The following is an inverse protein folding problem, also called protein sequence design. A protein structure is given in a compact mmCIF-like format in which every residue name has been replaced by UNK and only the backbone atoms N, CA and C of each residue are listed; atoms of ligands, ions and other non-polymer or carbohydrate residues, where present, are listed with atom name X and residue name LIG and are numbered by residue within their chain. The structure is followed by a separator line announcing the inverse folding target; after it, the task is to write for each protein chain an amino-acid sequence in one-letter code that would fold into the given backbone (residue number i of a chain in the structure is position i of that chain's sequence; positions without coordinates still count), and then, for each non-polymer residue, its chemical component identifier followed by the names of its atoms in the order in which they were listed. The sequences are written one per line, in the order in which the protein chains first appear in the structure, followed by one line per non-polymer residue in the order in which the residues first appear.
data_IF_869041995035
#
_entry.id   IF_869041995035
#
_cell.length_a   1.000
_cell.length_b   1.000
_cell.length_c   1.000
_cell.angle_alpha   90.00
_cell.angle_beta   90.00
_cell.angle_gamma   90.00
#
_symmetry.space_group_name_H-M   'P 1'
#
loop_
_entity.id
_entity.type
_entity.pdbx_description
1 polymer ?
#
# COMPACT_ATOMS: atom_id res chain seq x y z
N UNK A 1 14.97 -3.80 -75.74
CA UNK A 1 15.52 -3.69 -74.33
C UNK A 1 14.60 -3.02 -73.27
N UNK A 2 13.34 -3.17 -73.38
CA UNK A 2 12.60 -2.79 -72.12
C UNK A 2 11.50 -4.29 -71.98
N UNK A 3 12.31 -5.57 -72.02
CA UNK A 3 11.30 -6.24 -71.45
C UNK A 3 12.28 -7.09 -70.46
N UNK A 4 13.36 -6.42 -70.45
CA UNK A 4 14.54 -7.38 -69.59
C UNK A 4 14.04 -6.10 -68.27
N UNK A 5 13.90 -5.25 -67.79
CA UNK A 5 14.14 -4.18 -66.82
C UNK A 5 12.56 -4.04 -65.78
N UNK A 6 11.45 -5.17 -66.16
CA UNK A 6 10.16 -5.00 -65.52
C UNK A 6 10.38 -6.04 -64.73
N UNK A 7 11.86 -7.33 -65.18
CA UNK A 7 11.41 -8.71 -64.53
C UNK A 7 12.20 -8.52 -63.32
N UNK A 8 13.21 -7.39 -63.04
CA UNK A 8 14.13 -7.02 -62.28
C UNK A 8 13.49 -6.41 -61.01
N UNK A 9 12.29 -5.45 -61.57
CA UNK A 9 11.58 -4.56 -60.51
C UNK A 9 10.43 -5.35 -59.83
N UNK A 10 10.13 -6.65 -60.48
CA UNK A 10 8.93 -7.75 -59.60
C UNK A 10 9.77 -8.80 -59.05
N UNK A 11 10.89 -8.57 -58.42
CA UNK A 11 12.07 -9.45 -57.95
C UNK A 11 12.21 -8.94 -56.53
N UNK A 12 12.56 -7.41 -56.41
CA UNK A 12 12.85 -6.58 -55.39
C UNK A 12 11.54 -6.18 -54.66
N UNK A 13 10.20 -7.20 -54.65
CA UNK A 13 9.44 -7.22 -53.37
C UNK A 13 8.67 -7.94 -52.65
N UNK A 14 9.98 -8.96 -52.48
CA UNK A 14 9.78 -10.73 -52.04
C UNK A 14 10.40 -10.72 -50.90
N UNK A 15 11.11 -10.20 -50.30
CA UNK A 15 11.71 -10.60 -48.93
C UNK A 15 12.05 -9.47 -47.80
N UNK A 16 11.28 -8.51 -47.77
CA UNK A 16 11.59 -7.88 -46.21
C UNK A 16 10.50 -8.72 -44.90
N UNK A 17 10.79 -10.23 -45.17
CA UNK A 17 10.81 -10.86 -44.10
C UNK A 17 10.92 -10.17 -42.42
N UNK A 18 10.01 -9.09 -42.25
CA UNK A 18 9.77 -9.05 -41.03
C UNK A 18 10.32 -10.25 -40.14
N UNK A 19 11.42 -10.20 -39.46
CA UNK A 19 11.50 -11.37 -38.62
C UNK A 19 11.63 -10.73 -37.12
N UNK A 20 10.15 -11.25 -36.88
CA UNK A 20 9.74 -10.48 -35.24
C UNK A 20 10.59 -11.43 -34.58
N UNK A 21 11.60 -10.54 -34.13
CA UNK A 21 13.22 -11.18 -33.48
C UNK A 21 13.08 -11.79 -31.97
N UNK A 22 11.76 -10.95 -31.21
CA UNK A 22 11.28 -12.11 -30.36
C UNK A 22 9.83 -12.09 -30.07
N UNK A 23 9.67 -13.52 -30.01
CA UNK A 23 8.52 -14.23 -29.85
C UNK A 23 8.51 -14.37 -28.35
N UNK A 24 7.65 -13.57 -27.56
CA UNK A 24 7.13 -13.67 -26.06
C UNK A 24 5.90 -14.44 -26.28
N UNK A 25 6.57 -15.95 -25.23
CA UNK A 25 5.47 -16.98 -25.24
C UNK A 25 4.19 -16.49 -24.56
N UNK A 26 4.15 -15.64 -23.49
CA UNK A 26 3.37 -15.31 -22.87
C UNK A 26 2.62 -13.78 -23.13
N UNK A 27 3.10 -12.93 -22.12
CA UNK A 27 2.69 -11.52 -22.55
C UNK A 27 3.53 -10.58 -23.02
N UNK A 28 2.94 -9.68 -24.11
CA UNK A 28 3.68 -8.39 -24.47
C UNK A 28 5.02 -7.72 -23.54
N UNK A 29 5.68 -7.78 -23.75
CA UNK A 29 6.93 -6.84 -22.74
C UNK A 29 6.25 -5.92 -22.89
N UNK A 30 7.04 -4.75 -22.01
CA UNK A 30 6.53 -3.29 -21.84
C UNK A 30 5.07 -3.04 -21.54
N UNK A 31 4.75 -1.60 -21.36
CA UNK A 31 3.31 -0.63 -20.43
C UNK A 31 1.90 -1.36 -20.59
N UNK A 32 1.89 -1.49 -19.30
CA UNK A 32 -0.01 -1.84 -19.72
C UNK A 32 -0.36 -0.69 -18.35
N UNK A 33 -1.42 -0.71 -18.89
CA UNK A 33 -2.12 0.43 -18.10
C UNK A 33 -3.30 -0.44 -17.04
N UNK A 34 -3.44 -1.05 -16.01
CA UNK A 34 -4.05 -1.74 -15.53
C UNK A 34 -5.32 -0.17 -14.81
N UNK A 35 -6.60 -1.28 -14.27
CA UNK A 35 -7.67 -0.50 -13.48
C UNK A 35 -8.35 -1.76 -12.64
N UNK A 36 -8.62 -1.20 -11.28
CA UNK A 36 -10.09 -1.89 -10.82
C UNK A 36 -11.07 -0.83 -10.62
N UNK A 37 -12.33 -1.58 -10.45
CA UNK A 37 -13.90 -1.32 -10.83
C UNK A 37 -14.08 -1.40 -9.14
N UNK A 38 -13.80 -0.08 -8.86
CA UNK A 38 -14.63 0.13 -7.38
C UNK A 38 -15.68 0.28 -6.90
N UNK A 39 -16.27 0.72 -8.25
CA UNK A 39 -18.05 0.67 -8.15
C UNK A 39 -18.32 0.13 -9.17
N UNK A 40 -19.46 -1.46 -8.61
CA UNK A 40 -20.26 -2.41 -9.23
C UNK A 40 -21.65 -1.32 -9.73
N UNK A 41 -21.12 -1.23 -11.18
CA UNK A 41 -22.90 -0.68 -11.43
C UNK A 41 -23.36 -1.92 -12.24
N UNK A 42 -24.04 -2.58 -12.56
CA UNK A 42 -24.87 -3.90 -12.56
C UNK A 42 -25.87 -2.23 -13.43
N UNK A 43 -26.29 -2.78 -14.21
CA UNK A 43 -27.65 -1.99 -14.80
C UNK A 43 -29.02 -2.51 -14.45
N UNK A 44 -29.02 -1.79 -13.13
CA UNK A 44 -30.22 -2.43 -12.60
C UNK A 44 -31.08 -1.40 -12.90
N UNK A 45 -32.60 -2.19 -13.53
CA UNK A 45 -33.37 -1.26 -14.17
C UNK A 45 -34.23 -0.88 -13.25
N UNK A 46 -34.06 0.78 -12.69
CA UNK A 46 -34.66 1.25 -11.81
C UNK A 46 -36.64 1.19 -11.55
N UNK A 47 -36.93 -0.06 -10.45
CA UNK A 47 -38.54 -0.06 -11.11
C UNK A 47 -39.36 0.61 -10.43
N UNK A 48 -38.54 1.27 -9.43
CA UNK A 48 -39.76 2.80 -8.17
C UNK A 48 -39.20 3.57 -8.20
N UNK A 49 -37.94 4.24 -9.16
CA UNK A 49 -38.22 6.02 -9.10
C UNK A 49 -37.96 6.81 -8.54
N UNK A 50 -37.62 6.04 -7.38
CA UNK A 50 -37.05 6.64 -5.81
C UNK A 50 -35.24 7.55 -5.88
N UNK A 51 -35.42 8.64 -5.87
CA UNK A 51 -34.32 9.53 -5.42
C UNK A 51 -33.34 8.78 -4.70
N UNK A 52 -31.80 8.74 -5.67
CA UNK A 52 -30.89 8.10 -5.08
C UNK A 52 -30.28 8.89 -3.82
N UNK A 53 -29.92 9.18 -2.90
CA UNK A 53 -29.23 10.39 -1.98
C UNK A 53 -28.25 10.79 -2.66
N UNK A 54 -28.07 11.90 -3.10
CA UNK A 54 -27.18 12.54 -3.89
C UNK A 54 -26.11 12.56 -3.43
N UNK A 55 -24.86 11.68 -4.57
CA UNK A 55 -23.35 11.59 -4.33
C UNK A 55 -23.65 13.12 -4.72
N UNK A 56 -22.64 13.69 -4.32
CA UNK A 56 -21.97 14.73 -4.36
C UNK A 56 -22.32 15.33 -6.07
N UNK A 57 -22.58 16.09 -6.70
CA UNK A 57 -22.81 16.29 -7.74
C UNK A 57 -21.52 16.67 -8.87
N UNK A 58 -20.92 15.57 -8.91
CA UNK A 58 -19.32 15.81 -9.40
C UNK A 58 -19.62 14.70 -10.44
N UNK A 59 -20.10 15.09 -11.67
CA UNK A 59 -19.64 14.76 -12.90
C UNK A 59 -18.54 14.46 -13.43
N UNK A 60 -17.88 13.35 -13.13
CA UNK A 60 -16.58 13.33 -13.87
C UNK A 60 -16.65 12.65 -15.38
N UNK A 61 -16.72 13.92 -15.87
CA UNK A 61 -17.21 13.85 -17.73
C UNK A 61 -15.65 12.90 -17.79
N UNK A 62 -14.46 13.18 -17.43
CA UNK A 62 -13.10 12.70 -17.64
C UNK A 62 -12.70 11.19 -17.47
N UNK A 63 -12.79 10.72 -15.83
CA UNK A 63 -12.65 9.90 -15.37
C UNK A 63 -13.48 8.76 -15.10
N UNK A 64 -14.15 7.17 -15.26
CA UNK A 64 -15.14 6.82 -15.16
C UNK A 64 -15.14 6.64 -13.81
N UNK A 65 -16.04 7.54 -12.88
CA UNK A 65 -16.78 7.02 -11.68
C UNK A 65 -16.26 5.65 -10.96
N UNK A 66 -15.10 5.71 -10.26
CA UNK A 66 -15.15 4.80 -9.29
C UNK A 66 -14.07 3.67 -10.11
N UNK A 67 -13.62 3.93 -11.19
CA UNK A 67 -12.40 3.50 -11.62
C UNK A 67 -10.67 3.72 -10.89
N UNK A 68 -10.11 2.72 -10.57
CA UNK A 68 -8.80 3.37 -9.43
C UNK A 68 -8.16 2.68 -10.86
N UNK A 69 -6.84 3.28 -11.39
CA UNK A 69 -5.82 2.93 -12.68
C UNK A 69 -4.80 2.88 -12.11
N UNK A 70 -4.06 2.47 -12.48
CA UNK A 70 -2.51 2.12 -12.43
C UNK A 70 -1.59 1.47 -13.41
N UNK A 71 -0.56 1.97 -13.39
CA UNK A 71 0.71 1.29 -14.61
C UNK A 71 1.46 0.01 -13.90
N UNK A 72 1.76 -0.64 -15.06
CA UNK A 72 2.72 -1.28 -14.47
C UNK A 72 3.52 -2.13 -16.09
N UNK A 73 4.76 -2.43 -15.84
CA UNK A 73 5.56 -2.86 -17.09
C UNK A 73 5.58 -4.83 -16.85
N UNK A 74 5.67 -4.78 -17.57
CA UNK A 74 6.43 -6.32 -18.34
C UNK A 74 7.47 -6.19 -18.95
N UNK A 75 8.64 -7.15 -17.47
CA UNK A 75 9.62 -6.99 -18.25
C UNK A 75 10.09 -8.64 -17.70
N UNK A 76 10.89 -8.99 -18.83
CA UNK A 76 11.25 -10.19 -19.68
C UNK A 76 12.86 -10.26 -18.54
N UNK A 77 12.80 -11.21 -17.88
CA UNK A 77 14.49 -11.66 -17.83
C UNK A 77 15.28 -12.59 -18.26
N UNK A 78 14.59 -13.63 -19.07
CA UNK A 78 14.62 -13.94 -20.32
C UNK A 78 14.09 -14.50 -20.75
N UNK A 79 14.35 -15.63 -22.02
CA UNK A 79 12.61 -16.37 -23.31
C UNK A 79 11.36 -16.68 -22.71
N UNK A 80 11.70 -16.62 -20.89
CA UNK A 80 10.52 -17.48 -20.73
C UNK A 80 10.15 -16.98 -19.35
N UNK A 81 10.87 -16.33 -18.69
CA UNK A 81 10.45 -15.70 -17.41
C UNK A 81 10.55 -13.95 -17.01
N UNK A 82 9.72 -14.03 -16.75
CA UNK A 82 9.87 -12.08 -16.38
C UNK A 82 8.59 -11.79 -15.33
N UNK A 83 9.00 -10.45 -14.69
CA UNK A 83 8.54 -9.85 -13.52
C UNK A 83 7.76 -8.59 -14.13
N UNK A 84 6.56 -8.10 -13.07
CA UNK A 84 5.77 -7.04 -13.12
C UNK A 84 6.57 -6.10 -12.37
N UNK A 85 6.52 -4.87 -12.95
CA UNK A 85 6.93 -3.64 -12.13
C UNK A 85 5.76 -2.68 -12.07
N UNK A 86 4.86 -2.68 -10.74
CA UNK A 86 4.27 -1.91 -10.63
C UNK A 86 5.00 -0.47 -10.35
N UNK A 87 4.16 0.41 -11.10
CA UNK A 87 4.37 2.07 -10.93
C UNK A 87 3.29 2.63 -9.57
N UNK A 88 4.06 3.61 -8.64
CA UNK A 88 2.83 4.10 -7.71
C UNK A 88 3.95 5.77 -7.66
N UNK A 89 3.82 6.49 -8.45
CA UNK A 89 4.76 7.87 -8.09
C UNK A 89 5.98 7.71 -8.29
N UNK A 90 6.64 8.02 -7.12
CA UNK A 90 8.45 7.84 -7.04
C UNK A 90 8.28 6.28 -6.53
N UNK A 91 7.83 5.22 -6.03
CA UNK A 91 7.55 4.12 -5.73
C UNK A 91 7.34 3.01 -7.33
N UNK A 92 8.60 1.97 -7.45
CA UNK A 92 8.37 0.95 -8.06
C UNK A 92 8.30 -0.20 -7.39
N UNK A 93 7.19 -1.23 -7.57
CA UNK A 93 7.05 -2.77 -7.00
C UNK A 93 7.23 -3.88 -7.61
N UNK A 94 8.19 -4.64 -7.60
CA UNK A 94 8.75 -5.50 -8.15
C UNK A 94 7.87 -6.67 -7.68
N UNK A 95 7.17 -7.08 -8.70
CA UNK A 95 6.22 -8.47 -8.60
C UNK A 95 7.21 -9.89 -9.03
N UNK A 96 8.15 -10.63 -8.32
CA UNK A 96 8.80 -11.48 -9.21
C UNK A 96 8.42 -12.33 -9.46
N UNK A 97 9.09 -13.08 -10.66
CA UNK A 97 8.56 -14.39 -11.31
C UNK A 97 8.18 -15.15 -10.72
N UNK A 98 8.66 -15.43 -9.57
CA UNK A 98 7.95 -16.74 -8.68
C UNK A 98 6.83 -16.56 -7.94
N UNK A 99 6.02 -15.28 -8.06
CA UNK A 99 4.83 -14.95 -7.77
C UNK A 99 3.89 -14.27 -8.85
N UNK A 100 5.09 -15.27 -10.05
CA UNK A 100 3.56 -15.44 -11.42
C UNK A 100 3.79 -16.55 -12.21
N UNK A 101 1.92 -16.79 -12.17
CA UNK A 101 1.73 -18.28 -12.56
C UNK A 101 1.06 -18.08 -14.19
N UNK A 102 1.87 -18.36 -15.24
CA UNK A 102 0.83 -18.25 -16.14
C UNK A 102 0.40 -19.82 -16.56
N UNK A 103 -0.10 -20.03 -17.38
CA UNK A 103 -0.83 -21.15 -18.01
C UNK A 103 -1.84 -21.28 -19.16
N UNK A 104 -2.75 -22.20 -19.65
CA UNK A 104 -3.97 -22.50 -20.22
C UNK A 104 -4.93 -23.32 -19.82
N UNK A 105 -5.83 -22.70 -19.55
CA UNK A 105 -7.21 -23.14 -19.36
C UNK A 105 -7.56 -23.99 -20.89
N UNK A 106 -7.45 -25.66 -20.66
CA UNK A 106 -7.94 -26.13 -21.56
C UNK A 106 -9.42 -26.47 -22.10
N UNK A 107 -10.42 -26.16 -20.96
CA UNK A 107 -11.81 -26.68 -21.34
C UNK A 107 -12.47 -24.68 -21.72
N UNK A 108 -11.79 -23.41 -21.29
CA UNK A 108 -11.98 -22.81 -22.10
C UNK A 108 -11.08 -22.51 -23.15
N UNK A 109 -10.19 -22.67 -23.42
CA UNK A 109 -9.43 -22.43 -24.55
C UNK A 109 -8.56 -20.75 -24.20
N UNK A 110 -8.23 -20.32 -23.04
CA UNK A 110 -7.80 -19.28 -22.93
C UNK A 110 -6.26 -19.25 -22.10
N UNK A 111 -5.73 -18.17 -22.16
CA UNK A 111 -4.38 -18.13 -21.75
C UNK A 111 -4.77 -17.72 -20.25
N UNK A 112 -4.34 -18.01 -19.01
CA UNK A 112 -4.50 -17.94 -17.78
C UNK A 112 -3.51 -17.18 -17.39
N UNK A 113 -3.49 -16.00 -16.13
CA UNK A 113 -2.66 -15.64 -15.45
C UNK A 113 -2.59 -15.04 -13.94
N UNK A 114 -2.30 -15.70 -13.35
CA UNK A 114 -2.66 -15.19 -11.47
C UNK A 114 -1.13 -14.43 -11.03
N UNK A 115 -1.38 -13.33 -10.65
CA UNK A 115 -0.32 -12.27 -9.92
C UNK A 115 -0.41 -12.28 -8.42
N UNK A 116 0.39 -13.03 -7.65
CA UNK A 116 0.70 -13.23 -5.94
C UNK A 116 1.38 -12.03 -5.67
N UNK A 117 0.38 -11.48 -4.25
CA UNK A 117 0.95 -10.70 -3.17
C UNK A 117 1.20 -11.55 -1.92
N UNK A 118 2.08 -12.13 -2.20
CA UNK A 118 1.71 -13.50 -1.25
C UNK A 118 1.83 -12.83 0.37
N UNK A 119 2.44 -11.17 0.50
CA UNK A 119 2.89 -10.77 1.90
C UNK A 119 0.86 -10.41 2.50
N UNK A 120 0.31 -9.81 1.55
CA UNK A 120 -0.84 -9.45 1.54
C UNK A 120 -1.59 -10.47 1.98
N UNK A 121 -1.49 -11.54 1.18
CA UNK A 121 -2.67 -12.51 1.31
C UNK A 121 -3.82 -11.98 0.35
N UNK A 122 -2.94 -11.65 -1.19
CA UNK A 122 -4.05 -10.90 -2.14
C UNK A 122 -3.52 -11.37 -3.46
N UNK A 123 -4.06 -11.57 -4.74
CA UNK A 123 -3.82 -11.80 -5.72
C UNK A 123 -4.38 -11.33 -6.95
N UNK A 124 -4.23 -11.12 -8.45
CA UNK A 124 -5.08 -11.18 -9.55
C UNK A 124 -4.64 -12.76 -10.15
N UNK A 125 -6.15 -12.84 -10.32
CA UNK A 125 -6.37 -14.15 -11.29
C UNK A 125 -7.45 -13.60 -12.74
N UNK A 126 -6.57 -13.70 -13.39
CA UNK A 126 -7.10 -12.94 -15.22
C UNK A 126 -6.71 -14.17 -16.28
N UNK A 127 -7.87 -13.72 -17.20
CA UNK A 127 -7.22 -14.11 -18.44
C UNK A 127 -6.37 -12.94 -19.18
N UNK A 128 -5.64 -13.86 -19.98
CA UNK A 128 -4.56 -12.87 -21.27
C UNK A 128 -5.73 -13.40 -22.68
N UNK A 129 -5.93 -12.28 -23.87
CA UNK A 129 -6.39 -12.02 -24.49
C UNK A 129 -6.03 -11.06 -25.58
N UNK A 130 -5.45 -11.45 -26.64
CA UNK A 130 -4.41 -10.04 -27.46
C UNK A 130 -4.06 -9.18 -26.29
N UNK A 131 -4.22 -8.04 -26.86
CA UNK A 131 -3.41 -7.14 -25.87
C UNK A 131 -4.69 -6.36 -24.52
N UNK A 132 -4.83 -7.26 -24.04
CA UNK A 132 -5.94 -7.54 -22.84
C UNK A 132 -5.97 -8.47 -21.89
N UNK A 133 -5.27 -8.21 -20.81
CA UNK A 133 -5.66 -8.95 -19.46
C UNK A 133 -7.07 -8.91 -19.06
N UNK A 134 -7.68 -9.57 -18.51
CA UNK A 134 -9.30 -9.13 -18.05
C UNK A 134 -9.41 -10.41 -16.79
N UNK A 135 -9.71 -10.08 -15.29
CA UNK A 135 -9.84 -10.54 -14.08
C UNK A 135 -10.35 -10.31 -12.81
N UNK A 136 -9.65 -10.74 -12.01
CA UNK A 136 -10.03 -9.90 -10.74
C UNK A 136 -9.20 -9.94 -9.93
N UNK A 137 -8.63 -8.72 -8.72
CA UNK A 137 -8.02 -8.55 -7.74
C UNK A 137 -8.89 -9.51 -6.26
N UNK A 138 -8.22 -10.46 -5.66
CA UNK A 138 -8.85 -11.33 -4.64
C UNK A 138 -8.71 -10.86 -3.17
N UNK A 139 -9.00 -10.78 -2.56
CA UNK A 139 -8.95 -10.49 -1.22
C UNK A 139 -9.17 -11.58 -0.32
N UNK A 140 -8.19 -12.70 0.54
CA UNK A 140 -8.10 -13.74 1.02
C UNK A 140 -9.34 -14.22 2.66
N UNK A 141 -8.88 -12.57 2.87
CA UNK A 141 -9.06 -12.66 4.53
C UNK A 141 -10.51 -11.68 4.14
N UNK A 142 -11.49 -11.55 3.77
CA UNK A 142 -12.33 -11.16 3.56
C UNK A 142 -13.23 -11.74 3.07
N UNK A 143 -14.30 -12.26 3.34
CA UNK A 143 -15.45 -12.70 2.41
C UNK A 143 -15.70 -12.47 1.33
N UNK A 144 -15.68 -13.40 0.63
CA UNK A 144 -15.95 -13.20 -1.12
C UNK A 144 -15.54 -11.83 -1.46
N UNK A 145 -14.31 -11.18 -1.23
CA UNK A 145 -13.79 -9.95 -1.63
C UNK A 145 -13.46 -10.14 -3.15
N UNK A 146 -13.35 -9.29 -3.93
CA UNK A 146 -13.19 -9.55 -5.55
C UNK A 146 -13.44 -8.15 -6.07
N UNK A 147 -12.43 -7.60 -6.50
CA UNK A 147 -12.69 -6.34 -7.67
C UNK A 147 -12.36 -6.67 -8.84
N UNK A 148 -13.31 -6.59 -9.74
CA UNK A 148 -13.12 -6.41 -11.14
C UNK A 148 -11.67 -5.67 -11.80
N UNK A 149 -10.85 -6.67 -12.42
CA UNK A 149 -9.76 -6.13 -12.86
C UNK A 149 -9.14 -6.30 -14.34
N UNK A 150 -9.34 -4.92 -14.94
CA UNK A 150 -8.69 -4.73 -16.46
C UNK A 150 -7.26 -4.78 -16.62
N UNK A 151 -6.27 -4.93 -17.83
CA UNK A 151 -4.87 -4.25 -18.18
C UNK A 151 -4.97 -4.20 -19.87
N UNK A 152 -4.70 -2.87 -20.08
CA UNK A 152 -4.51 -2.77 -21.79
C UNK A 152 -3.10 -2.65 -21.87
N UNK A 153 -2.66 -3.74 -22.80
CA UNK A 153 -1.09 -3.30 -23.27
C UNK A 153 -0.88 -2.31 -24.27
N UNK A 154 0.04 -1.70 -24.05
CA UNK A 154 0.95 -0.30 -24.88
C UNK A 154 0.03 0.74 -24.23
N UNK A 155 -0.34 0.77 -23.39
CA UNK A 155 -1.02 2.58 -22.54
C UNK A 155 0.10 2.52 -21.70
N UNK A 156 0.56 3.90 -21.76
CA UNK A 156 1.67 4.41 -20.78
C UNK A 156 0.79 5.63 -19.59
N UNK A 157 -0.07 5.99 -19.80
CA UNK A 157 -1.03 6.83 -19.08
C UNK A 157 -1.61 6.29 -17.71
N UNK A 158 -1.81 6.80 -16.42
CA UNK A 158 -2.34 6.43 -15.83
C UNK A 158 -4.07 6.62 -15.72
N UNK A 159 -4.27 8.16 -15.90
CA UNK A 159 -5.91 8.64 -15.82
C UNK A 159 -6.32 8.80 -17.09
N UNK A 160 -5.79 9.54 -17.70
CA UNK A 160 -6.10 10.45 -18.98
C UNK A 160 -4.50 10.65 -19.71
N UNK A 161 -4.38 10.48 -21.46
CA UNK A 161 -4.32 11.20 -21.73
C UNK A 161 -4.23 12.39 -22.06
N UNK A 162 -5.54 12.95 -21.57
CA UNK A 162 -5.69 14.57 -21.70
C UNK A 162 -4.72 15.38 -21.35
N UNK A 163 -4.71 16.43 -21.97
CA UNK A 163 -3.43 17.48 -20.87
C UNK A 163 -4.23 19.13 -20.91
N UNK A 164 -5.48 19.08 -20.11
CA UNK A 164 -6.00 20.70 -19.75
C UNK A 164 -5.40 21.30 -19.23
N UNK A 165 -4.72 22.30 -19.34
CA UNK A 165 -4.41 23.45 -18.45
C UNK A 165 -4.85 23.46 -17.23
N UNK A 166 -4.09 23.34 -16.07
CA UNK A 166 -4.41 22.95 -14.61
C UNK A 166 -4.89 24.75 -14.03
N UNK A 167 -6.08 24.95 -13.38
CA UNK A 167 -6.42 26.28 -12.83
C UNK A 167 -5.47 27.22 -11.73
N UNK A 168 -5.40 25.96 -11.43
CA UNK A 168 -3.93 25.82 -9.91
C UNK A 168 -2.83 24.84 -10.12
N UNK A 169 -1.60 25.61 -9.37
CA UNK A 169 -0.44 24.29 -8.46
C UNK A 169 -0.94 23.76 -7.32
N UNK A 170 -1.06 22.85 -7.39
CA UNK A 170 -1.22 22.04 -6.12
C UNK A 170 -0.54 22.00 -4.77
N UNK A 171 1.11 22.02 -5.59
CA UNK A 171 2.40 21.83 -4.50
C UNK A 171 2.29 22.31 -3.55
N UNK A 172 3.15 21.60 -2.21
CA UNK A 172 3.10 21.99 -1.24
C UNK A 172 1.93 20.96 0.00
N UNK A 173 2.07 21.62 1.32
CA UNK A 173 0.70 21.23 2.19
C UNK A 173 -0.19 21.63 2.34
N UNK A 174 -1.05 20.59 2.43
CA UNK A 174 -2.53 21.30 2.72
C UNK A 174 -3.21 20.42 3.47
N UNK A 175 -4.05 21.05 4.76
CA UNK A 175 -4.65 20.32 6.01
C UNK A 175 -5.85 19.98 5.34
N UNK A 176 -6.02 18.43 5.88
CA UNK A 176 -7.40 17.94 5.18
C UNK A 176 -8.23 17.29 6.45
N UNK A 177 -9.45 17.10 6.20
CA UNK A 177 -10.63 16.44 7.02
C UNK A 177 -11.09 15.73 6.02
N UNK A 178 -11.10 14.46 6.53
CA UNK A 178 -11.94 13.27 6.12
C UNK A 178 -12.99 12.99 6.69
N UNK A 179 -13.77 12.81 6.61
CA UNK A 179 -15.40 12.58 6.75
C UNK A 179 -16.19 13.62 7.39
N UNK A 180 -16.07 14.60 6.63
CA UNK A 180 -16.26 16.01 7.25
C UNK A 180 -17.80 15.95 7.74
N UNK A 181 -18.50 15.78 8.53
CA UNK A 181 -19.94 15.69 8.33
C UNK A 181 -20.29 14.34 9.22
N UNK A 182 -19.86 13.04 8.92
CA UNK A 182 -19.78 12.00 9.53
C UNK A 182 -19.87 11.65 11.07
N UNK A 183 -19.55 10.42 11.71
CA UNK A 183 -19.62 10.21 12.61
C UNK A 183 -18.26 10.31 13.38
N UNK A 184 -17.49 10.13 12.89
CA UNK A 184 -15.80 10.12 13.08
C UNK A 184 -15.09 10.87 12.24
N UNK A 185 -14.90 11.93 12.11
CA UNK A 185 -14.01 12.89 10.96
C UNK A 185 -12.53 12.29 11.70
N UNK A 186 -11.66 12.69 10.78
CA UNK A 186 -10.26 12.84 11.57
C UNK A 186 -9.54 13.46 9.97
N UNK A 187 -8.50 14.13 10.76
CA UNK A 187 -7.73 14.94 10.46
C UNK A 187 -6.21 14.23 9.74
N UNK A 188 -5.86 15.49 8.68
CA UNK A 188 -4.57 14.66 7.75
C UNK A 188 -4.10 15.74 6.99
N UNK A 189 -2.49 15.57 6.77
CA UNK A 189 -1.78 16.66 5.74
C UNK A 189 -1.21 16.25 4.42
N UNK A 190 -2.08 16.34 3.69
CA UNK A 190 -1.83 16.35 2.17
C UNK A 190 -0.58 16.43 1.97
N UNK A 191 0.66 16.38 1.22
CA UNK A 191 2.00 16.34 1.31
C UNK A 191 2.43 16.25 -0.35
N UNK A 192 2.04 17.54 -1.74
CA UNK A 192 1.87 17.04 -3.09
C UNK A 192 2.86 18.21 -3.86
N UNK A 193 3.48 17.51 -4.96
CA UNK A 193 4.26 17.54 -6.03
C UNK A 193 3.66 17.75 -7.14
N UNK A 194 3.53 18.96 -8.35
CA UNK A 194 3.08 18.79 -9.14
C UNK A 194 4.02 19.59 -10.71
N UNK A 195 4.05 18.59 -11.64
CA UNK A 195 4.41 19.01 -12.77
C UNK A 195 3.64 19.53 -13.67
N UNK A 196 3.24 20.45 -14.33
CA UNK A 196 1.98 20.83 -15.55
C UNK A 196 1.08 19.75 -14.70
N UNK A 197 0.55 18.90 -15.81
CA UNK A 197 -0.93 17.97 -15.14
C UNK A 197 -0.42 16.60 -14.33
N UNK A 198 0.86 16.21 -14.12
CA UNK A 198 1.47 15.35 -13.32
C UNK A 198 1.28 15.71 -12.00
N UNK A 199 0.83 15.13 -11.27
CA UNK A 199 0.80 14.78 -9.63
C UNK A 199 1.12 14.00 -8.91
N UNK A 200 1.94 14.14 -7.83
CA UNK A 200 2.43 13.13 -7.07
C UNK A 200 1.73 13.43 -5.31
N UNK A 201 1.83 12.32 -4.60
CA UNK A 201 2.23 13.10 -3.22
C UNK A 201 2.05 12.10 -2.11
N UNK A 202 1.16 12.29 -1.03
CA UNK A 202 0.64 11.07 -0.16
C UNK A 202 -0.02 12.08 0.90
N UNK A 203 -1.15 11.20 1.49
CA UNK A 203 -2.45 12.09 3.07
C UNK A 203 -1.33 11.16 4.02
N UNK A 204 -1.07 12.07 5.06
CA UNK A 204 -0.75 11.89 6.20
C UNK A 204 -2.35 11.82 7.56
N UNK A 205 -2.06 10.67 8.11
CA UNK A 205 -3.24 10.90 8.99
C UNK A 205 -2.07 10.65 10.93
N UNK A 206 -3.02 10.77 11.81
CA UNK A 206 -2.50 10.39 13.07
C UNK A 206 -1.75 9.00 12.94
N UNK A 207 -2.30 8.06 12.13
CA UNK A 207 -1.88 6.74 12.11
C UNK A 207 -0.87 6.00 11.28
N UNK A 208 -0.50 7.22 10.11
CA UNK A 208 0.17 6.84 9.43
C UNK A 208 0.39 7.76 8.21
N UNK A 209 0.90 7.09 6.81
CA UNK A 209 0.69 7.89 5.56
C UNK A 209 -0.22 7.27 4.89
N UNK A 210 -0.49 7.42 3.38
CA UNK A 210 -1.22 6.65 2.48
C UNK A 210 0.01 5.98 1.22
N UNK A 211 1.01 6.07 1.43
CA UNK A 211 2.19 5.35 0.14
C UNK A 211 2.32 7.00 -0.35
N UNK A 212 3.00 6.36 -1.38
CA UNK A 212 3.12 6.74 -3.00
C UNK A 212 2.04 6.50 -4.02
N UNK A 213 1.10 8.37 -3.96
CA UNK A 213 0.31 8.31 -5.07
C UNK A 213 0.72 8.99 -5.93
N UNK A 214 -0.29 8.73 -7.17
CA UNK A 214 0.33 9.88 -8.57
C UNK A 214 -1.15 9.44 -9.07
N UNK A 215 -1.26 10.90 -9.91
CA UNK A 215 -2.04 11.02 -10.88
C UNK A 215 -1.68 11.95 -11.51
N UNK A 216 -3.27 12.60 -11.82
CA UNK A 216 -2.92 14.18 -12.81
C UNK A 216 -4.01 15.22 -12.16
N UNK A 217 -4.12 16.47 -12.90
CA UNK A 217 -4.70 17.77 -12.45
C UNK A 217 -5.21 17.80 -14.21
N UNK A 218 -6.79 18.19 -14.32
CA UNK A 218 -7.22 18.46 -15.49
C UNK A 218 -8.13 19.18 -15.24
N UNK A 219 -7.76 20.96 -15.70
CA UNK A 219 -8.82 22.23 -15.29
C UNK A 219 -8.88 21.95 -14.06
N UNK A 220 -9.53 21.88 -13.53
CA UNK A 220 -10.08 22.22 -12.13
C UNK A 220 -10.41 20.67 -11.39
N UNK A 221 -10.23 19.56 -12.25
CA UNK A 221 -10.19 18.19 -11.14
C UNK A 221 -8.74 17.51 -11.03
N UNK A 222 -8.65 17.07 -9.81
CA UNK A 222 -7.82 16.36 -9.01
C UNK A 222 -7.74 14.73 -9.41
N UNK A 223 -6.92 14.25 -9.77
CA UNK A 223 -7.06 12.43 -9.31
C UNK A 223 -5.78 11.94 -9.11
N UNK A 224 -5.73 11.32 -8.01
CA UNK A 224 -4.76 10.27 -7.62
C UNK A 224 -5.17 8.46 -6.97
N UNK A 225 -3.73 8.32 -7.61
CA UNK A 225 -4.01 6.70 -6.86
C UNK A 225 -2.77 5.78 -6.49
N UNK A 226 -3.27 4.79 -5.89
CA UNK A 226 -1.94 3.90 -5.49
C UNK A 226 -2.85 2.19 -5.31
N UNK A 227 -2.11 1.49 -6.30
CA UNK A 227 -2.63 -0.14 -6.09
C UNK A 227 -0.83 -0.50 -5.90
N UNK A 228 -0.98 -1.31 -4.62
CA UNK A 228 0.32 -1.63 -4.18
C UNK A 228 0.38 -3.21 -3.73
N UNK A 229 -0.91 -4.47 -4.16
CA UNK A 229 -1.56 -5.49 -3.43
C UNK A 229 -1.84 -5.21 -1.93
N UNK A 230 -1.94 -4.37 -1.67
CA UNK A 230 -2.91 -4.14 -0.17
C UNK A 230 -3.85 -3.07 -0.66
N UNK A 231 -3.01 -1.67 -0.60
CA UNK A 231 -4.16 -0.66 -0.80
C UNK A 231 -4.69 -1.06 -1.99
N UNK A 232 -6.04 -0.36 -2.27
CA UNK A 232 -6.75 -0.13 -3.65
C UNK A 232 -7.17 1.61 -3.89
N UNK A 233 -6.34 2.42 -3.11
CA UNK A 233 -6.96 3.95 -2.94
C UNK A 233 -7.36 4.41 -4.52
N UNK A 234 -8.40 5.37 -4.52
CA UNK A 234 -8.67 6.34 -5.27
C UNK A 234 -8.82 7.42 -4.54
N UNK A 235 -8.49 8.70 -5.49
CA UNK A 235 -9.06 10.09 -4.58
C UNK A 235 -8.78 10.57 -5.92
N UNK A 236 -10.30 11.35 -5.71
CA UNK A 236 -10.78 12.60 -6.88
C UNK A 236 -11.33 13.48 -6.21
N UNK A 237 -10.80 15.00 -6.52
CA UNK A 237 -11.30 16.01 -6.42
C UNK A 237 -11.55 17.17 -7.08
N UNK A 238 -12.36 18.31 -6.86
CA UNK A 238 -12.68 19.66 -7.53
C UNK A 238 -11.42 20.57 -6.65
N UNK A 239 -10.86 21.21 -7.52
CA UNK A 239 -10.37 22.80 -6.88
C UNK A 239 -11.67 23.63 -6.87
N UNK A 240 -12.03 24.39 -5.69
CA UNK A 240 -13.13 25.14 -5.49
C UNK A 240 -12.09 26.63 -5.89
N UNK A 241 -13.37 27.60 -6.26
CA UNK A 241 -13.03 29.20 -6.47
C UNK A 241 -12.17 29.73 -5.77
N UNK A 242 -12.23 29.19 -4.48
CA UNK A 242 -12.05 30.07 -2.72
C UNK A 242 -10.77 29.49 -2.47
N UNK A 243 -10.15 28.23 -3.32
CA UNK A 243 -8.67 27.88 -3.58
C UNK A 243 -9.22 26.38 -2.73
N UNK A 244 -9.49 26.17 -2.26
CA UNK A 244 -9.50 24.69 -1.48
C UNK A 244 -10.09 23.77 -2.11
N UNK A 245 -9.83 22.57 -1.84
CA UNK A 245 -9.76 20.92 -2.18
C UNK A 245 -11.44 20.35 -1.59
N UNK A 246 -12.10 20.03 -2.84
CA UNK A 246 -13.56 19.22 -2.49
C UNK A 246 -13.38 17.72 -3.15
N UNK A 247 -13.31 16.68 -1.94
CA UNK A 247 -13.63 15.39 -3.19
C UNK A 247 -13.70 13.76 -2.31
N UNK A 248 -13.33 12.80 -2.80
CA UNK A 248 -14.12 11.62 -2.46
C UNK A 248 -12.45 10.79 -2.33
N UNK A 249 -12.57 10.02 -1.45
CA UNK A 249 -11.43 8.89 -1.13
C UNK A 249 -12.10 7.60 -0.65
N UNK A 250 -11.81 6.41 -1.70
CA UNK A 250 -12.29 5.22 -1.56
C UNK A 250 -10.70 4.40 -1.41
N UNK A 251 -11.25 3.19 -0.88
CA UNK A 251 -10.24 2.47 -0.44
C UNK A 251 -10.86 0.92 -0.56
N UNK A 252 -10.55 0.37 -1.65
CA UNK A 252 -11.20 -0.66 -2.53
C UNK A 252 -13.06 -0.46 -3.08
N UNK A 253 -13.31 -1.51 -2.66
CA UNK A 253 -15.33 -1.36 -3.06
C UNK A 253 -16.04 -1.29 -1.44
N UNK A 254 -15.26 -1.08 -0.61
CA UNK A 254 -15.85 -1.52 1.02
C UNK A 254 -15.96 0.11 1.70
N UNK A 255 -14.95 0.95 1.40
CA UNK A 255 -14.99 2.48 2.10
C UNK A 255 -14.62 2.99 0.96
N UNK A 256 -15.58 4.21 1.41
CA UNK A 256 -15.74 5.58 1.14
C UNK A 256 -15.78 6.52 2.10
N UNK A 257 -15.11 8.07 1.94
CA UNK A 257 -15.40 9.50 2.70
C UNK A 257 -15.03 10.40 2.00
N UNK A 258 -16.04 11.57 2.15
CA UNK A 258 -16.19 12.62 1.39
C UNK A 258 -14.57 13.19 1.99
N UNK A 259 -13.57 14.05 1.57
CA UNK A 259 -12.94 14.78 2.23
C UNK A 259 -12.73 16.35 1.41
N UNK A 260 -12.22 17.61 2.29
CA UNK A 260 -12.27 18.74 1.71
C UNK A 260 -10.34 18.87 2.86
N UNK A 261 -9.21 20.04 1.77
CA UNK A 261 -8.53 20.41 2.34
C UNK A 261 -8.29 21.70 2.33
N UNK A 262 -7.45 22.59 2.77
CA UNK A 262 -7.36 24.17 2.59
C UNK A 262 -5.61 24.37 2.80
N UNK A 263 -4.78 25.16 2.46
CA UNK A 263 -3.60 25.36 2.30
C UNK A 263 -3.57 26.19 4.18
N UNK A 264 -3.11 25.86 4.80
CA UNK A 264 -2.69 25.93 6.22
C UNK A 264 -1.27 25.50 6.97
N UNK A 265 0.10 26.06 6.96
CA UNK A 265 0.98 26.00 6.81
C UNK A 265 1.05 25.66 8.56
N UNK A 266 0.15 26.09 9.41
CA UNK A 266 0.36 26.27 10.92
C UNK A 266 -0.02 24.61 11.63
N UNK A 267 -0.78 24.10 10.43
CA UNK A 267 -1.95 22.60 10.66
C UNK A 267 -0.74 22.12 11.42
N UNK A 268 -1.05 21.11 12.49
CA UNK A 268 -0.28 19.77 12.95
C UNK A 268 -1.03 18.75 12.95
N UNK A 269 -0.59 17.63 12.84
CA UNK A 269 -1.50 16.50 13.83
C UNK A 269 -0.70 16.38 14.80
N UNK A 270 -1.58 15.28 15.73
CA UNK A 270 -0.94 14.93 16.88
C UNK A 270 -0.02 14.27 17.04
N UNK A 271 1.68 14.55 17.96
CA UNK A 271 2.44 13.96 17.64
C UNK A 271 2.87 12.13 17.71
N UNK A 272 2.80 11.23 16.92
CA UNK A 272 2.92 10.45 17.13
C UNK A 272 3.56 9.52 18.56
N UNK A 273 4.47 10.61 19.80
CA UNK A 273 4.71 10.16 20.75
C UNK A 273 3.37 10.26 21.58
N UNK A 274 1.97 10.93 21.11
CA UNK A 274 0.86 11.47 22.10
C UNK A 274 0.03 10.57 21.93
N UNK A 275 -0.46 9.75 21.35
CA UNK A 275 -1.90 8.67 20.60
C UNK A 275 -1.95 8.00 21.47
N UNK A 276 -0.52 6.73 22.08
CA UNK A 276 -0.60 5.88 22.99
C UNK A 276 0.86 6.17 23.58
N UNK A 277 -0.12 5.98 25.19
CA UNK A 277 0.46 5.86 26.23
C UNK A 277 0.51 4.96 27.27
N UNK A 278 1.10 4.69 28.56
CA UNK A 278 1.45 3.80 29.26
C UNK A 278 0.52 4.02 30.34
N UNK A 279 -0.74 3.63 30.91
CA UNK A 279 -1.75 3.89 31.96
C UNK A 279 -0.86 4.73 33.31
N UNK A 280 0.44 3.87 33.34
CA UNK A 280 1.06 4.05 35.47
C UNK A 280 2.40 3.48 34.30
N UNK A 281 3.01 4.15 35.62
CA UNK A 281 4.51 3.84 35.02
C UNK A 281 5.06 2.41 35.99
N UNK A 282 4.45 1.13 35.22
CA UNK A 282 4.70 -0.30 35.59
C UNK A 282 5.68 -0.39 34.37
N UNK A 283 6.60 -1.51 34.70
CA UNK A 283 6.92 -2.80 33.58
C UNK A 283 6.05 -2.75 32.77
N UNK A 284 6.37 -3.05 31.29
CA UNK A 284 5.57 -3.56 30.17
C UNK A 284 5.59 -5.47 30.43
N UNK A 285 4.97 -6.05 30.43
CA UNK A 285 4.39 -7.53 30.50
C UNK A 285 3.46 -7.74 29.81
N UNK A 286 4.12 -9.04 28.89
CA UNK A 286 2.73 -10.33 27.99
C UNK A 286 3.85 -11.72 27.75
N UNK A 287 2.68 -12.15 27.75
CA UNK A 287 2.92 -13.27 26.79
C UNK A 287 1.84 -13.93 26.27
N UNK A 288 2.72 -13.97 24.75
CA UNK A 288 2.08 -14.85 23.21
C UNK A 288 2.63 -15.49 23.00
N UNK A 289 1.80 -16.38 22.05
CA UNK A 289 2.57 -17.75 21.59
C UNK A 289 3.23 -17.15 20.10
N UNK A 290 4.50 -18.19 19.67
CA UNK A 290 5.07 -18.01 18.59
C UNK A 290 4.30 -18.53 17.87
N UNK A 291 4.81 -18.78 15.77
CA UNK A 291 4.00 -19.49 15.57
C UNK A 291 3.94 -21.07 15.49
N UNK A 292 4.36 -21.55 15.90
CA UNK A 292 4.80 -22.65 16.74
C UNK A 292 4.19 -23.21 17.86
N UNK A 293 3.38 -22.24 18.72
CA UNK A 293 2.70 -22.24 19.68
C UNK A 293 3.67 -22.24 21.04
N UNK A 294 4.73 -22.07 21.24
CA UNK A 294 5.35 -21.70 22.50
C UNK A 294 5.10 -20.09 23.10
N UNK A 295 5.06 -20.01 24.11
CA UNK A 295 4.61 -18.62 24.73
C UNK A 295 6.11 -18.15 24.79
N UNK A 296 6.18 -16.75 24.41
CA UNK A 296 7.27 -16.07 24.85
C UNK A 296 6.54 -14.65 25.93
N UNK A 297 7.89 -14.66 26.82
CA UNK A 297 7.45 -13.71 27.84
C UNK A 297 8.83 -12.12 27.69
N UNK A 298 8.33 -11.21 28.15
CA UNK A 298 9.65 -10.23 28.44
C UNK A 298 10.53 -10.88 29.64
N UNK A 299 10.14 -11.52 30.45
CA UNK A 299 10.72 -12.31 31.65
C UNK A 299 11.64 -13.53 31.39
N UNK A 300 11.78 -13.98 30.12
CA UNK A 300 12.39 -14.89 29.72
C UNK A 300 14.08 -14.58 29.88
N UNK A 301 14.39 -15.34 30.41
CA UNK A 301 16.32 -15.19 30.72
C UNK A 301 17.02 -14.86 29.29
N UNK A 302 16.59 -14.77 27.83
CA UNK A 302 16.94 -14.26 26.88
C UNK A 302 17.03 -13.25 26.69
N UNK A 303 16.04 -12.19 27.44
CA UNK A 303 15.11 -10.81 27.44
C UNK A 303 15.17 -10.01 28.69
N UNK A 304 15.98 -10.75 29.50
CA UNK A 304 16.77 -10.07 30.95
C UNK A 304 17.39 -9.27 31.28
N UNK A 305 17.54 -8.05 31.22
CA UNK A 305 18.43 -6.53 31.19
C UNK A 305 18.66 -6.33 29.92
N UNK A 306 18.08 -6.65 29.05
CA UNK A 306 18.48 -6.26 27.15
C UNK A 306 17.70 -4.99 27.20
N UNK A 307 18.01 -3.63 26.60
CA UNK A 307 16.59 -3.03 25.43
C UNK A 307 16.11 -3.65 24.85
N UNK A 308 15.34 -3.03 24.61
CA UNK A 308 14.40 -3.82 23.26
C UNK A 308 13.41 -2.91 23.22
N UNK A 309 13.12 -3.22 21.18
CA UNK A 309 11.83 -2.65 20.49
C UNK A 309 10.54 -3.74 20.54
N UNK A 310 9.50 -3.10 20.98
CA UNK A 310 8.76 -4.24 20.74
C UNK A 310 7.42 -3.58 19.71
N UNK A 311 7.10 -4.22 18.92
CA UNK A 311 6.56 -4.01 17.32
C UNK A 311 5.05 -4.12 17.35
N UNK A 312 4.04 -3.80 17.53
CA UNK A 312 2.41 -3.66 17.76
C UNK A 312 2.57 -3.83 16.04
N UNK A 313 1.94 -4.86 15.51
CA UNK A 313 2.11 -4.93 13.81
C UNK A 313 0.56 -5.78 13.58
N UNK A 314 1.17 -5.99 11.98
CA UNK A 314 -0.42 -6.83 11.24
C UNK A 314 0.48 -6.99 9.91
N UNK A 315 0.86 -8.45 9.90
CA UNK A 315 1.42 -8.96 8.38
C UNK A 315 0.92 -7.96 7.22
N UNK A 316 -0.63 -8.08 7.24
CA UNK A 316 -1.38 -7.26 5.89
C UNK A 316 -1.03 -5.98 6.15
N UNK A 317 -0.25 -4.77 6.76
CA UNK A 317 0.13 -3.74 7.14
C UNK A 317 1.12 -2.72 5.97
N UNK A 318 0.95 -2.03 5.02
CA UNK A 318 1.64 -1.97 4.33
C UNK A 318 2.94 -1.26 5.29
N UNK A 319 2.86 0.09 6.06
CA UNK A 319 3.78 0.73 7.03
C UNK A 319 4.16 0.06 8.00
N UNK A 320 3.32 -1.13 8.08
CA UNK A 320 4.10 -2.02 8.89
C UNK A 320 5.66 -2.86 8.03
N UNK A 321 5.14 -3.29 6.70
CA UNK A 321 6.38 -3.41 6.18
C UNK A 321 7.24 -2.40 5.39
N UNK A 322 7.64 -1.32 5.81
CA UNK A 322 8.64 -0.29 5.64
C UNK A 322 9.11 0.04 7.14
N UNK A 323 8.32 0.09 7.56
CA UNK A 323 9.18 0.25 9.19
C UNK A 323 10.06 -1.32 9.39
N UNK A 324 9.17 -2.49 9.17
CA UNK A 324 10.29 -3.87 8.92
C UNK A 324 11.87 -3.57 8.31
N UNK A 325 11.80 -3.00 6.59
CA UNK A 325 12.71 -2.66 5.93
C UNK A 325 13.59 -1.80 6.77
N UNK A 326 13.32 -0.88 7.62
CA UNK A 326 13.84 0.36 7.96
C UNK A 326 14.86 -0.28 9.30
N UNK A 327 14.03 -0.65 10.08
CA UNK A 327 14.20 -1.73 11.63
C UNK A 327 15.62 -2.71 10.62
N UNK A 328 15.76 -3.10 10.19
CA UNK A 328 16.41 -4.44 9.61
C UNK A 328 17.62 -3.59 8.84
N UNK A 329 17.63 -2.68 7.95
CA UNK A 329 18.53 -1.60 7.49
C UNK A 329 19.42 -0.76 8.66
N UNK A 330 18.74 -0.35 9.79
CA UNK A 330 19.16 0.34 11.14
C UNK A 330 19.36 -0.78 11.86
N UNK A 331 19.47 -2.01 12.05
CA UNK A 331 20.29 -2.88 12.78
C UNK A 331 21.33 -3.50 12.58
N UNK A 332 21.50 -3.81 10.78
CA UNK A 332 22.44 -4.18 10.09
C UNK A 332 23.60 -3.11 10.20
N UNK A 333 23.52 -1.62 10.29
CA UNK A 333 24.49 -0.20 9.73
C UNK A 333 25.14 0.08 10.87
N UNK A 334 24.00 -0.16 12.66
CA UNK A 334 24.31 0.33 13.54
C UNK A 334 24.65 -0.71 14.89
N UNK A 335 25.73 -0.49 15.97
CA UNK A 335 26.11 -1.66 16.85
C UNK A 335 24.88 -1.68 17.49
N UNK A 336 23.95 -2.33 17.48
CA UNK A 336 23.27 -2.59 18.35
C UNK A 336 22.43 -3.84 19.19
N UNK A 337 23.99 -4.88 19.09
CA UNK A 337 24.59 -5.94 19.58
C UNK A 337 23.36 -6.51 21.03
N UNK A 338 23.51 -5.82 21.68
CA UNK A 338 22.35 -5.66 22.98
C UNK A 338 21.05 -5.43 23.04
N UNK A 339 20.40 -5.12 21.76
CA UNK A 339 18.96 -4.46 21.75
C UNK A 339 18.42 -5.77 20.81
N UNK A 340 17.41 -6.32 21.60
CA UNK A 340 16.37 -7.02 21.47
C UNK A 340 15.07 -6.27 20.34
N UNK A 341 14.43 -7.23 19.29
CA UNK A 341 13.33 -6.65 18.93
C UNK A 341 12.36 -7.69 19.21
N UNK A 342 11.11 -7.60 19.65
CA UNK A 342 9.66 -8.49 19.08
C UNK A 342 8.75 -7.86 18.62
N UNK A 343 8.02 -8.85 17.73
CA UNK A 343 6.82 -8.28 17.02
C UNK A 343 5.65 -9.00 17.88
N UNK A 344 4.81 -8.27 17.91
CA UNK A 344 3.09 -8.58 18.08
C UNK A 344 2.08 -8.69 17.31
N UNK A 345 1.69 -9.44 16.76
CA UNK A 345 0.89 -9.73 15.45
C UNK A 345 -0.34 -9.69 15.46
N UNK A 346 -1.14 -8.58 15.26
CA UNK A 346 -2.73 -8.56 15.16
C UNK A 346 -2.83 -8.94 13.77
N UNK A 347 -3.69 -10.25 14.13
CA UNK A 347 -4.02 -10.62 12.48
C UNK A 347 -5.64 -10.71 11.74
N UNK A 348 -5.54 -10.64 10.72
CA UNK A 348 -7.13 -10.05 9.86
C UNK A 348 -7.81 -11.87 10.21
N UNK A 349 -7.40 -12.99 10.34
CA UNK A 349 -8.06 -14.31 10.69
C UNK A 349 -8.29 -14.22 11.97
N UNK A 350 -7.22 -13.77 12.90
CA UNK A 350 -7.78 -13.84 14.62
C UNK A 350 -6.87 -14.95 15.01
N UNK A 351 -6.49 -14.99 16.60
CA UNK A 351 -5.91 -15.87 16.90
C UNK A 351 -5.84 -17.58 16.80
N UNK A 352 -7.09 -17.46 16.84
CA UNK A 352 -7.49 -18.90 16.68
C UNK A 352 -7.27 -19.97 15.33
N UNK A 353 -7.56 -18.71 14.53
CA UNK A 353 -7.48 -19.75 12.89
C UNK A 353 -5.75 -20.11 12.67
N UNK A 354 -5.62 -20.83 12.50
CA UNK A 354 -4.44 -21.58 11.44
C UNK A 354 -3.80 -20.85 10.88
N UNK A 355 -5.02 -19.96 10.15
CA UNK A 355 -4.46 -18.89 8.74
C UNK A 355 -3.07 -17.54 9.03
N UNK A 356 -3.52 -17.73 10.49
CA UNK A 356 -3.04 -16.29 10.93
C UNK A 356 -1.55 -16.93 10.95
N UNK A 357 -1.43 -17.98 11.71
CA UNK A 357 0.08 -18.45 12.05
C UNK A 357 0.48 -18.99 10.45
N UNK A 358 0.08 -19.02 9.48
CA UNK A 358 0.91 -19.46 7.82
C UNK A 358 0.71 -17.80 7.28
N UNK A 359 0.06 -16.77 7.77
CA UNK A 359 0.73 -15.56 7.17
C UNK A 359 1.76 -15.08 7.70
N UNK A 360 1.52 -14.85 9.12
CA UNK A 360 2.77 -14.83 9.86
C UNK A 360 4.31 -15.71 9.23
N UNK A 361 4.06 -16.69 8.93
CA UNK A 361 5.29 -17.56 8.85
C UNK A 361 5.91 -16.78 7.07
N UNK A 362 4.47 -16.91 6.20
CA UNK A 362 4.86 -16.16 4.90
C UNK A 362 5.53 -14.91 5.33
N UNK A 363 5.00 -14.06 5.79
CA UNK A 363 5.71 -12.92 6.09
C UNK A 363 7.21 -12.54 6.66
N UNK A 364 7.49 -13.64 7.79
CA UNK A 364 8.71 -13.73 8.34
C UNK A 364 10.08 -14.43 6.89
N UNK A 365 9.66 -15.30 6.40
CA UNK A 365 10.36 -15.86 4.88
C UNK A 365 10.57 -15.10 3.73
N UNK A 366 9.28 -14.09 3.52
CA UNK A 366 9.48 -13.33 2.57
C UNK A 366 10.01 -11.92 3.32
N UNK A 367 9.92 -11.57 4.12
CA UNK A 367 10.60 -10.53 4.60
C UNK A 367 11.83 -10.12 5.36
N UNK A 368 12.58 -11.73 5.06
CA UNK A 368 13.32 -12.42 6.11
C UNK A 368 13.88 -11.25 7.47
N UNK A 369 12.73 -11.22 8.16
CA UNK A 369 12.97 -10.44 9.48
C UNK A 369 13.78 -11.44 10.68
N UNK A 370 14.79 -11.23 11.07
CA UNK A 370 15.65 -12.06 12.52
C UNK A 370 15.36 -11.70 13.91
N UNK A 371 13.86 -10.99 14.35
CA UNK A 371 13.35 -11.33 15.40
C UNK A 371 11.57 -12.07 15.38
N UNK A 372 11.50 -12.54 16.52
CA UNK A 372 10.37 -13.60 16.59
C UNK A 372 9.23 -12.66 16.45
N UNK A 373 8.15 -13.44 15.45
CA UNK A 373 6.92 -12.59 15.71
C UNK A 373 5.54 -13.36 16.39
N UNK A 374 4.80 -12.97 17.41
CA UNK A 374 3.83 -13.39 18.06
C UNK A 374 3.00 -13.49 18.00
N UNK A 375 2.21 -14.20 17.63
CA UNK A 375 0.45 -14.00 17.43
C UNK A 375 0.12 -13.50 18.66
N UNK A 376 -0.66 -12.24 18.82
CA UNK A 376 -1.09 -11.60 19.64
C UNK A 376 -2.82 -11.54 19.78
N UNK A 377 -3.32 -11.23 18.87
CA UNK A 377 -4.60 -11.21 18.59
C UNK A 377 -5.58 -11.21 17.18
N UNK A 378 -6.57 -11.05 17.03
CA UNK A 378 -7.33 -10.43 16.19
C UNK A 378 -6.64 -9.35 15.67
N UNK A 379 -7.17 -8.55 14.18
CA UNK A 379 -6.95 -7.05 13.77
C UNK A 379 -8.12 -6.57 14.47
N UNK A 380 -8.09 -6.42 15.83
CA UNK A 380 -9.11 -5.26 16.24
C UNK A 380 -8.18 -4.66 17.51
N UNK A 381 -8.96 -3.32 17.52
CA UNK A 381 -8.30 -2.08 18.36
C UNK A 381 -9.03 -2.60 19.63
N UNK A 382 -9.80 -2.64 20.08
CA UNK A 382 -10.27 -3.08 21.78
C UNK A 382 -9.57 -4.71 21.98
N UNK A 383 -9.47 -5.63 21.08
CA UNK A 383 -8.82 -6.64 21.30
C UNK A 383 -7.58 -6.43 21.48
N UNK A 384 -6.71 -5.47 21.30
CA UNK A 384 -5.83 -5.22 21.25
C UNK A 384 -5.12 -4.63 22.30
N UNK A 385 -5.99 -3.91 22.86
CA UNK A 385 -5.97 -3.17 24.09
C UNK A 385 -6.68 -3.56 25.16
N UNK A 386 -6.94 -4.99 24.95
CA UNK A 386 -7.26 -6.16 26.25
C UNK A 386 -6.15 -6.95 26.08
N UNK A 387 -5.92 -7.22 25.01
CA UNK A 387 -3.96 -7.83 24.98
C UNK A 387 -3.00 -6.85 25.49
N UNK A 388 -2.65 -5.95 25.48
CA UNK A 388 -2.26 -4.99 26.14
C UNK A 388 -2.76 -3.68 27.22
N UNK A 389 -3.22 -4.10 28.35
CA UNK A 389 -4.08 -3.41 29.32
C UNK A 389 -3.50 -1.82 29.93
N UNK A 390 -1.84 -2.37 29.89
CA UNK A 390 -0.96 -1.28 30.38
C UNK A 390 -1.15 -0.06 29.40
N UNK A 391 -1.70 -0.13 28.40
CA UNK A 391 -1.92 1.01 27.33
C UNK A 391 -2.85 1.57 27.26
N UNK A 392 -3.20 2.83 27.19
CA UNK A 392 -4.22 3.56 27.11
C UNK A 392 -5.29 3.16 26.41
N UNK A 393 -4.68 3.14 24.88
CA UNK A 393 -5.55 2.55 23.81
C UNK A 393 -4.16 2.01 22.73
N UNK A 394 -4.72 0.71 21.79
CA UNK A 394 -3.70 1.01 20.28
C UNK A 394 -4.87 1.54 19.00
N UNK A 395 -4.55 2.44 18.57
CA UNK A 395 -5.24 2.99 17.99
C UNK A 395 -4.52 2.90 16.11
N UNK A 396 -3.37 2.14 15.74
CA UNK A 396 -2.46 2.45 14.70
C UNK A 396 -2.14 1.10 14.83
N UNK A 397 -1.51 0.25 13.56
CA UNK A 397 -0.34 -0.14 13.46
C UNK A 397 0.33 0.10 12.00
N UNK A 398 1.55 0.49 12.20
CA UNK A 398 2.32 -0.20 13.24
C UNK A 398 2.18 0.41 14.36
N UNK A 399 2.61 -0.21 15.80
CA UNK A 399 3.03 1.25 17.22
C UNK A 399 4.40 0.69 17.65
N UNK A 400 5.24 1.64 17.82
CA UNK A 400 6.66 0.78 18.14
C UNK A 400 6.66 1.48 20.00
N UNK A 401 7.11 0.47 20.84
CA UNK A 401 7.82 0.81 22.02
C UNK A 401 9.14 0.84 22.07
N UNK A 402 9.66 1.51 22.79
CA UNK A 402 10.70 1.71 23.41
C UNK A 402 11.10 1.18 24.94
N UNK A 403 11.66 0.18 24.96
CA UNK A 403 11.38 -0.99 26.37
C UNK A 403 12.88 -0.74 26.73
N UNK A 404 13.23 0.27 28.22
CA UNK A 404 14.64 -0.09 28.61
C UNK A 404 14.64 -1.91 29.53
N UNK A 405 16.28 -1.88 30.19
CA UNK A 405 16.71 -2.85 30.72
C UNK A 405 15.89 -3.69 31.40
N UNK A 406 15.07 -2.73 32.63
CA UNK A 406 13.82 -2.59 33.77
C UNK A 406 12.54 -3.18 32.58
N UNK A 407 12.30 -2.97 31.77
CA UNK A 407 11.28 -3.55 31.12
C UNK A 407 10.59 -2.46 31.66
N UNK A 408 10.79 -0.73 31.15
CA UNK A 408 9.99 0.30 31.40
C UNK A 408 9.64 0.94 30.51
N UNK A 409 8.95 1.16 29.94
CA UNK A 409 8.64 1.91 28.30
C UNK A 409 9.04 3.30 28.77
N UNK A 410 10.00 3.82 27.72
CA UNK A 410 10.77 4.89 27.63
C UNK A 410 10.12 5.47 26.58
N UNK A 411 9.50 5.55 25.45
CA UNK A 411 8.71 5.81 24.47
C UNK A 411 7.70 4.97 23.70
N UNK A 412 6.72 5.99 22.91
CA UNK A 412 5.70 4.89 22.30
C UNK A 412 5.60 6.10 21.03
N UNK A 413 5.71 5.62 19.91
CA UNK A 413 5.65 5.88 18.17
C UNK A 413 4.50 4.91 17.80
N UNK A 414 3.17 5.91 17.60
CA UNK A 414 2.31 5.14 16.82
C UNK A 414 1.90 6.02 15.91
N UNK A 415 2.14 4.69 14.61
CA UNK A 415 1.45 4.73 13.45
C UNK A 415 3.30 4.83 13.11
N UNK A 416 3.64 4.99 11.19
CA UNK A 416 5.20 5.24 11.00
C UNK A 416 4.63 6.12 9.83
N UNK A 417 5.88 7.23 9.56
CA UNK A 417 5.85 8.21 8.54
C UNK A 417 6.93 7.78 7.72
N UNK A 418 6.52 7.60 6.69
CA UNK A 418 6.97 6.23 5.88
C UNK A 418 8.10 7.42 4.30
N UNK A 419 8.70 6.96 3.71
CA UNK A 419 9.35 7.29 2.73
C UNK A 419 8.40 8.10 1.84
N UNK A 420 7.33 7.86 1.83
CA UNK A 420 6.63 9.07 1.24
C UNK A 420 6.19 10.23 1.22
N UNK A 421 6.70 10.69 2.80
CA UNK A 421 6.53 11.70 3.51
C UNK A 421 7.78 12.79 3.52
N UNK A 422 7.43 13.64 3.75
CA UNK A 422 8.72 14.64 4.60
C UNK A 422 8.80 14.57 5.51
N UNK A 423 8.20 13.68 6.63
CA UNK A 423 8.55 13.15 8.11
C UNK A 423 9.36 12.41 8.27
N UNK A 424 9.86 11.66 7.11
CA UNK A 424 10.73 10.23 7.36
C UNK A 424 12.33 10.64 7.37
N UNK A 425 13.03 11.67 6.75
CA UNK A 425 14.17 12.03 7.80
C UNK A 425 14.34 12.29 9.41
N UNK A 426 13.21 12.89 9.88
CA UNK A 426 12.83 13.67 10.73
C UNK A 426 12.28 12.35 12.17
N UNK A 427 11.49 11.30 11.36
CA UNK A 427 11.95 10.08 12.34
C UNK A 427 12.60 9.39 12.06
N UNK A 428 13.44 9.18 11.49
CA UNK A 428 14.68 8.26 11.30
C UNK A 428 15.48 8.78 12.48
N UNK A 429 15.73 10.43 12.55
CA UNK A 429 16.96 11.01 13.58
C UNK A 429 16.13 10.72 14.85
N UNK A 430 15.05 11.43 14.81
CA UNK A 430 13.87 10.70 16.51
C UNK A 430 14.73 9.59 16.68
N UNK A 431 14.47 8.32 15.91
CA UNK A 431 14.33 7.09 16.37
C UNK A 431 16.12 6.52 16.74
N UNK A 432 16.70 6.66 16.16
CA UNK A 432 18.20 6.95 16.34
C UNK A 432 18.77 7.29 17.53
N UNK A 433 18.36 8.84 17.99
CA UNK A 433 18.66 9.44 19.37
C UNK A 433 17.94 8.05 20.66
N UNK A 434 16.63 8.16 20.10
CA UNK A 434 15.92 7.15 21.73
C UNK A 434 16.52 5.77 21.10
N UNK A 435 16.76 4.86 20.09
CA UNK A 435 18.01 3.58 20.04
C UNK A 435 19.37 4.28 21.09
N UNK A 436 20.11 5.09 21.00
CA UNK A 436 21.50 5.11 21.44
C UNK A 436 20.72 5.78 22.84
N UNK A 437 19.87 6.24 23.15
CA UNK A 437 19.49 6.33 24.79
C UNK A 437 19.28 5.29 25.43
N UNK A 438 18.33 4.29 25.07
CA UNK A 438 17.67 3.10 25.44
C UNK A 438 19.46 2.17 25.67
N UNK A 439 20.24 2.03 24.65
CA UNK A 439 21.52 1.02 24.74
C UNK A 439 22.84 1.92 25.43
N UNK A 440 22.37 3.10 25.83
CA UNK A 440 23.50 3.64 26.59
C UNK A 440 23.25 3.80 27.91
N UNK A 441 21.53 3.70 28.82
CA UNK A 441 21.72 3.39 30.28
C UNK A 441 21.81 2.39 30.80
N UNK A 442 22.56 2.59 32.01
CA UNK A 442 22.59 1.40 32.84
C UNK A 442 21.42 0.65 33.31
N UNK A 443 21.28 -0.63 33.69
CA UNK A 443 20.20 -0.84 34.54
C UNK A 443 20.69 -0.40 35.83
N UNK A 444 18.82 -0.23 36.42
CA UNK A 444 18.67 0.26 37.72
C UNK A 444 19.51 -1.11 38.62
N UNK A 445 19.84 -0.05 39.80
CA UNK A 445 20.59 -1.24 41.15
C UNK A 445 19.79 -1.47 41.89
#
# INVERSE_FOLDING_TARGET
MHRLLILFLAFLFLSTCTFVQERYPTLPPGPYRATLELEYNPIVPNPKGAPIPEKTNLEFEEVTDGILPFTMDVVYENDTTFHIEMHNGAETITVPAENIVYGRDQNAGRDTLRIDFPVYDTHISAYHEENIIEGVFVVHYRDNYRIPFKAYFGKDHRFTPLRKEPVADLSGSWAVMFGRGDEAPYPGIAEFTQEGNHLEGTFRTETGDYRFLEGTVQANKLYLSVFDGSHAFLFEALIKEDGTLSGTFRSGRHYITNWTARRDPDFKLISPDELTLMKEDIPLAFSFPTIEGEAVSLDDPKYAGKPKLIKIMGTWCPNCREEADFLKEYLAENDTKDLEVIALAFEQYGADDDRSREVIRRYQETMQVPWPILLAGPNDKDAAGDALPMLNKIISYPTLLFVDRDNKVKRIYTGFNGKATSKYEEFRKSFDVSVQELIGAEASR
#
